data_IF_295106747054
#
_entry.id   IF_295106747054
#
_cell.length_a   1.000
_cell.length_b   1.000
_cell.length_c   1.000
_cell.angle_alpha   90.00
_cell.angle_beta   90.00
_cell.angle_gamma   90.00
#
_symmetry.space_group_name_H-M   'P 1'
#
loop_
_entity.id
_entity.type
_entity.pdbx_description
1 polymer ?
#
# COMPACT_ATOMS: atom_id res chain seq x y z
N UNK A 1 -13.01 7.11 -28.25
CA UNK A 1 -14.28 7.08 -29.22
C UNK A 1 -14.93 6.18 -28.79
N UNK A 2 -16.34 6.12 -28.23
CA UNK A 2 -16.92 5.07 -27.44
C UNK A 2 -18.19 4.49 -28.31
N UNK A 3 -18.78 3.44 -28.16
CA UNK A 3 -20.05 2.58 -28.85
C UNK A 3 -21.04 3.24 -28.33
N UNK A 4 -22.10 3.76 -29.39
CA UNK A 4 -23.26 4.26 -29.23
C UNK A 4 -24.62 3.77 -29.47
N UNK A 5 -25.64 3.37 -28.13
CA UNK A 5 -26.99 2.45 -28.55
C UNK A 5 -27.55 3.38 -29.30
N UNK A 6 -28.81 2.75 -30.28
CA UNK A 6 -28.96 3.60 -31.39
C UNK A 6 -30.60 3.75 -30.08
N UNK A 7 -30.87 2.96 -29.16
CA UNK A 7 -32.45 2.72 -28.68
C UNK A 7 -32.07 3.49 -27.41
N UNK A 8 -30.89 4.06 -26.79
CA UNK A 8 -30.26 5.15 -25.72
C UNK A 8 -29.06 5.90 -25.74
N UNK A 9 -29.42 6.51 -26.67
CA UNK A 9 -28.21 7.40 -26.64
C UNK A 9 -27.09 8.39 -26.08
N UNK A 10 -28.28 8.11 -25.09
CA UNK A 10 -27.23 8.89 -23.16
C UNK A 10 -26.60 8.00 -22.35
N UNK A 11 -27.03 6.71 -22.56
CA UNK A 11 -26.16 5.94 -21.93
C UNK A 11 -25.07 5.17 -22.18
N UNK A 12 -24.04 4.64 -21.28
CA UNK A 12 -22.84 4.45 -21.53
C UNK A 12 -22.54 3.12 -20.74
N UNK A 13 -22.47 1.91 -21.13
CA UNK A 13 -22.12 0.80 -20.68
C UNK A 13 -20.67 0.17 -20.61
N UNK A 14 -19.72 -0.18 -19.69
CA UNK A 14 -18.88 -1.30 -20.01
C UNK A 14 -18.43 -1.85 -18.86
N UNK A 15 -18.38 -2.78 -18.74
CA UNK A 15 -17.59 -4.24 -19.37
C UNK A 15 -18.15 -5.55 -18.50
N UNK A 16 -17.78 -6.46 -19.78
CA UNK A 16 -18.56 -8.02 -19.73
C UNK A 16 -17.26 -8.68 -19.09
N UNK A 17 -16.67 -9.01 -18.18
CA UNK A 17 -15.12 -9.86 -17.76
C UNK A 17 -14.06 -8.95 -18.26
N UNK A 18 -12.80 -8.55 -17.54
CA UNK A 18 -12.54 -8.81 -16.15
C UNK A 18 -12.23 -7.21 -15.20
N UNK A 19 -11.81 -7.68 -14.38
CA UNK A 19 -11.71 -7.01 -13.39
C UNK A 19 -9.42 -6.34 -13.63
N UNK A 20 -9.40 -8.23 -13.80
CA UNK A 20 -7.90 -8.65 -13.78
C UNK A 20 -7.11 -7.66 -15.47
N UNK A 21 -6.71 -6.23 -15.51
CA UNK A 21 -6.66 -5.73 -16.67
C UNK A 21 -6.91 -3.78 -16.75
N UNK A 22 -7.44 -4.01 -15.74
CA UNK A 22 -7.35 -2.48 -15.64
C UNK A 22 -6.02 -1.74 -14.82
N UNK A 23 -5.54 -1.28 -15.51
CA UNK A 23 -4.19 -0.40 -15.12
C UNK A 23 -4.30 0.24 -13.99
N UNK A 24 -3.73 0.37 -12.53
CA UNK A 24 -4.10 0.97 -11.47
C UNK A 24 -4.76 1.84 -11.66
N UNK A 25 -6.15 2.86 -11.85
CA UNK A 25 -6.21 3.55 -12.54
C UNK A 25 -7.38 4.52 -11.82
N UNK A 26 -7.15 5.50 -10.69
CA UNK A 26 -8.79 6.08 -10.06
C UNK A 26 -9.72 6.05 -11.40
N UNK A 27 -11.02 5.31 -11.08
CA UNK A 27 -11.80 5.89 -12.21
C UNK A 27 -13.23 6.87 -11.31
N UNK A 28 -13.30 7.98 -11.80
CA UNK A 28 -14.62 8.77 -11.56
C UNK A 28 -15.16 8.65 -12.13
N UNK A 29 -17.02 8.05 -12.19
CA UNK A 29 -18.28 8.42 -12.91
C UNK A 29 -18.79 9.77 -12.59
N UNK A 30 -19.12 11.02 -13.13
CA UNK A 30 -20.15 11.94 -12.57
C UNK A 30 -21.32 11.78 -13.70
N UNK A 31 -22.29 12.35 -12.82
CA UNK A 31 -23.54 12.15 -13.63
C UNK A 31 -24.34 13.52 -12.57
N UNK A 32 -24.08 14.45 -13.13
CA UNK A 32 -24.30 15.73 -12.64
C UNK A 32 -23.99 15.95 -11.57
N UNK A 33 -24.94 16.45 -10.44
CA UNK A 33 -23.91 16.63 -9.23
C UNK A 33 -23.77 15.36 -8.26
N UNK A 34 -24.13 14.10 -8.87
CA UNK A 34 -23.79 12.59 -7.58
C UNK A 34 -22.56 12.17 -8.60
N UNK A 35 -21.61 11.94 -7.35
CA UNK A 35 -20.36 11.87 -7.84
C UNK A 35 -20.19 10.22 -7.22
N UNK A 36 -19.96 8.95 -8.28
CA UNK A 36 -19.34 7.70 -7.69
C UNK A 36 -17.98 7.55 -8.02
N UNK A 37 -16.87 7.48 -6.64
CA UNK A 37 -15.68 6.89 -7.61
C UNK A 37 -15.30 5.59 -7.01
N UNK A 38 -14.97 4.58 -7.97
CA UNK A 38 -14.67 3.41 -8.02
C UNK A 38 -13.14 3.28 -8.41
N UNK A 39 -11.75 3.00 -6.85
CA UNK A 39 -10.56 2.86 -7.07
C UNK A 39 -10.44 0.57 -6.97
N UNK A 40 -9.64 0.23 -8.18
CA UNK A 40 -9.50 -0.67 -7.79
C UNK A 40 -7.95 -1.56 -7.74
N UNK A 41 -7.70 -2.60 -6.69
CA UNK A 41 -6.92 -2.97 -6.91
C UNK A 41 -7.04 -4.55 -6.53
N UNK A 42 -6.11 -4.88 -7.83
CA UNK A 42 -6.51 -6.82 -7.75
C UNK A 42 -7.85 -7.37 -7.45
N UNK A 43 -8.37 -7.67 -6.43
CA UNK A 43 -9.33 -8.23 -5.75
C UNK A 43 -9.99 -7.61 -4.82
N UNK A 44 -9.48 -6.51 -4.73
CA UNK A 44 -9.88 -5.42 -3.32
C UNK A 44 -10.81 -4.63 -4.68
N UNK A 45 -11.91 -3.32 -4.05
CA UNK A 45 -12.48 -2.69 -4.68
C UNK A 45 -12.95 -1.58 -3.57
N UNK A 46 -12.52 -0.28 -3.77
CA UNK A 46 -13.29 0.95 -2.71
C UNK A 46 -13.85 1.61 -3.88
N UNK A 47 -15.31 1.72 -2.99
CA UNK A 47 -16.20 2.30 -3.63
C UNK A 47 -16.67 3.83 -2.78
N UNK A 48 -16.49 5.08 -3.12
CA UNK A 48 -17.01 6.00 -2.55
C UNK A 48 -18.23 6.53 -3.51
N UNK A 49 -19.17 7.41 -2.97
CA UNK A 49 -20.06 8.16 -3.78
C UNK A 49 -20.43 9.31 -2.78
N UNK A 50 -21.03 10.33 -3.75
CA UNK A 50 -21.55 11.39 -2.71
C UNK A 50 -23.21 11.17 -2.35
N UNK A 51 -23.50 10.06 -2.43
CA UNK A 51 -25.17 10.09 -1.53
C UNK A 51 -24.91 8.15 -1.27
N UNK A 52 -25.37 7.84 -0.22
CA UNK A 52 -25.48 6.50 0.43
C UNK A 52 -27.27 5.78 -1.35
N UNK A 53 -27.71 6.61 -1.68
CA UNK A 53 -28.40 5.91 -2.60
C UNK A 53 -27.68 5.56 -3.70
N UNK A 54 -27.05 6.48 -3.76
CA UNK A 54 -25.73 6.02 -5.26
C UNK A 54 -24.72 4.96 -5.03
N UNK A 55 -24.36 4.87 -3.60
CA UNK A 55 -23.40 3.60 -3.11
C UNK A 55 -24.12 2.74 -3.39
N UNK A 56 -25.12 2.23 -2.63
CA UNK A 56 -26.16 1.15 -2.93
C UNK A 56 -26.68 0.60 -4.23
N UNK A 57 -26.70 1.71 -5.23
CA UNK A 57 -27.32 1.53 -6.62
C UNK A 57 -25.60 0.97 -7.24
N UNK A 58 -24.59 1.74 -6.97
CA UNK A 58 -23.40 1.57 -7.54
C UNK A 58 -23.05 0.12 -7.14
N UNK A 59 -23.29 -0.46 -5.82
CA UNK A 59 -23.19 -1.29 -5.53
C UNK A 59 -23.71 -2.93 -5.98
N UNK A 60 -24.85 -2.60 -6.24
CA UNK A 60 -25.97 -3.63 -6.63
C UNK A 60 -25.84 -3.88 -7.69
N UNK A 61 -25.14 -2.96 -8.76
CA UNK A 61 -24.81 -2.92 -10.14
C UNK A 61 -23.41 -4.00 -10.39
N UNK A 62 -22.75 -3.68 -9.69
CA UNK A 62 -21.52 -4.69 -9.78
C UNK A 62 -21.61 -6.04 -9.24
N UNK A 63 -22.34 -6.08 -7.99
CA UNK A 63 -23.05 -7.28 -7.50
C UNK A 63 -23.67 -8.54 -8.87
N UNK A 64 -24.63 -7.35 -9.80
CA UNK A 64 -25.08 -8.59 -10.66
C UNK A 64 -23.90 -9.05 -11.56
N UNK A 65 -22.52 -8.64 -11.86
CA UNK A 65 -21.83 -8.77 -13.21
C UNK A 65 -20.78 -9.32 -11.80
N UNK A 66 -20.69 -9.08 -11.00
CA UNK A 66 -18.92 -9.47 -10.42
C UNK A 66 -19.19 -10.35 -8.68
N UNK A 67 -19.06 -11.27 -8.38
CA UNK A 67 -19.82 -11.75 -7.04
C UNK A 67 -18.42 -10.82 -6.08
N UNK A 68 -18.95 -9.77 -5.23
CA UNK A 68 -18.23 -9.07 -4.45
C UNK A 68 -19.01 -9.18 -3.09
N UNK A 69 -18.64 -8.76 -2.30
CA UNK A 69 -18.87 -8.67 -0.88
C UNK A 69 -18.93 -7.41 -0.29
N UNK A 70 -19.87 -6.80 0.34
CA UNK A 70 -20.01 -5.88 0.95
C UNK A 70 -18.85 -5.84 2.36
N UNK A 71 -17.96 -5.27 2.01
CA UNK A 71 -17.18 -5.69 3.77
C UNK A 71 -17.52 -4.44 4.96
N UNK A 72 -18.55 -3.58 4.48
CA UNK A 72 -18.43 -2.50 5.20
C UNK A 72 -17.86 -1.39 5.03
N UNK A 73 -17.89 -0.23 6.04
CA UNK A 73 -17.18 1.11 5.73
C UNK A 73 -15.63 0.71 5.56
N UNK A 74 -15.34 1.81 4.93
CA UNK A 74 -13.25 1.65 4.46
C UNK A 74 -12.51 1.22 5.89
N UNK A 75 -12.20 -0.12 6.94
CA UNK A 75 -11.57 -0.24 7.88
C UNK A 75 -10.34 -0.49 7.36
N UNK A 76 -9.87 -1.14 6.61
CA UNK A 76 -8.51 -1.71 5.83
C UNK A 76 -8.13 -1.58 4.15
N UNK A 77 -7.15 -1.46 4.12
CA UNK A 77 -6.72 -1.42 2.56
C UNK A 77 -5.58 -1.51 2.55
N UNK A 78 -4.66 -3.07 1.42
CA UNK A 78 -3.35 -2.57 0.98
C UNK A 78 -2.52 -2.40 2.34
N UNK A 79 -2.40 -3.02 3.58
CA UNK A 79 -1.96 -3.37 4.84
C UNK A 79 -2.44 -1.95 5.85
N UNK A 80 -3.35 -0.76 5.05
CA UNK A 80 -3.52 0.62 5.65
C UNK A 80 -4.55 0.05 6.83
N UNK A 81 -4.34 0.40 7.90
CA UNK A 81 -5.76 0.31 8.71
C UNK A 81 -6.28 1.60 8.38
N UNK A 82 -7.50 2.06 8.34
CA UNK A 82 -8.31 3.75 8.35
C UNK A 82 -9.35 3.62 9.55
N UNK A 83 -8.73 4.45 10.13
CA UNK A 83 -10.12 4.97 11.24
C UNK A 83 -10.61 5.75 11.44
N UNK A 84 -12.25 5.97 11.59
CA UNK A 84 -12.52 7.36 11.05
C UNK A 84 -13.12 8.07 12.49
N UNK A 85 -12.49 9.18 12.39
CA UNK A 85 -12.75 10.45 13.29
C UNK A 85 -13.80 11.56 12.60
N UNK A 86 -13.98 11.84 13.81
CA UNK A 86 -14.81 13.57 13.77
C UNK A 86 -14.57 14.22 12.94
N UNK A 87 -13.33 14.40 12.59
CA UNK A 87 -12.17 15.12 12.34
C UNK A 87 -11.95 14.62 10.69
N UNK A 88 -11.89 13.25 10.87
CA UNK A 88 -11.41 12.74 9.12
C UNK A 88 -11.21 11.58 9.36
N UNK A 89 -10.57 11.42 8.63
CA UNK A 89 -10.01 9.97 8.86
C UNK A 89 -8.41 9.84 9.22
N UNK A 90 -7.77 8.88 9.95
CA UNK A 90 -6.50 8.20 10.13
C UNK A 90 -6.17 6.74 9.66
N UNK A 91 -4.93 7.07 8.60
CA UNK A 91 -4.54 5.94 8.01
C UNK A 91 -3.20 5.53 8.77
N UNK A 92 -3.38 4.18 9.51
CA UNK A 92 -2.01 3.27 9.99
C UNK A 92 -1.46 2.51 9.61
N UNK A 93 -0.44 1.99 9.32
CA UNK A 93 0.77 1.00 8.51
C UNK A 93 1.20 0.16 10.07
N UNK A 94 0.59 0.60 11.65
CA UNK A 94 1.26 -0.33 12.41
C UNK A 94 1.52 -1.51 12.37
N UNK A 95 0.44 -2.40 11.89
CA UNK A 95 0.02 -3.66 12.17
C UNK A 95 1.38 -4.30 10.84
N UNK A 96 1.35 -3.66 9.60
CA UNK A 96 2.56 -3.95 8.78
C UNK A 96 4.22 -3.68 8.84
N UNK A 97 4.24 -2.97 10.39
CA UNK A 97 5.18 -2.42 10.43
C UNK A 97 6.01 -3.31 11.54
N UNK A 98 4.86 -4.29 12.32
CA UNK A 98 5.02 -5.29 13.36
C UNK A 98 5.22 -6.26 12.82
N UNK A 99 4.69 -6.45 11.59
CA UNK A 99 4.93 -7.97 10.14
C UNK A 99 6.17 -7.76 10.14
N UNK A 100 6.83 -6.63 9.30
CA UNK A 100 8.28 -6.30 9.03
C UNK A 100 9.28 -7.00 10.23
N UNK A 101 8.84 -6.15 11.38
CA UNK A 101 9.93 -6.61 12.57
C UNK A 101 9.96 -8.03 12.91
N UNK A 102 8.82 -8.52 12.65
CA UNK A 102 8.53 -10.35 12.72
C UNK A 102 9.40 -10.77 11.76
N UNK A 103 9.20 -10.59 10.62
CA UNK A 103 9.78 -11.22 9.18
C UNK A 103 11.19 -11.01 9.39
N UNK A 104 11.66 -9.75 10.45
CA UNK A 104 12.78 -9.65 10.45
C UNK A 104 13.44 -10.51 11.37
N UNK A 105 13.04 -11.46 12.39
CA UNK A 105 13.45 -11.93 13.37
C UNK A 105 13.28 -10.89 14.39
N UNK A 106 13.00 -9.73 14.76
CA UNK A 106 13.68 -8.83 15.48
C UNK A 106 12.33 -8.06 16.70
N UNK A 107 11.68 -8.88 16.70
CA UNK A 107 10.30 -8.87 18.01
C UNK A 107 10.62 -8.26 19.07
N UNK A 108 11.81 -8.70 19.92
CA UNK A 108 12.27 -8.29 20.91
C UNK A 108 13.85 -7.94 20.95
N UNK A 109 14.03 -7.03 20.00
CA UNK A 109 15.45 -6.53 19.34
C UNK A 109 15.06 -5.16 20.70
N UNK A 110 16.34 -4.43 20.72
CA UNK A 110 16.56 -2.72 21.38
C UNK A 110 16.44 -1.89 20.47
N UNK A 111 15.43 -1.14 21.23
CA UNK A 111 14.76 0.09 19.99
C UNK A 111 16.29 0.83 19.79
N UNK A 112 16.21 1.26 18.03
CA UNK A 112 17.28 2.71 17.70
C UNK A 112 16.45 3.65 17.66
N UNK A 113 17.44 5.00 18.52
CA UNK A 113 16.47 6.23 18.01
C UNK A 113 16.99 6.54 16.28
N UNK A 114 17.48 6.36 15.76
CA UNK A 114 17.91 6.65 14.28
C UNK A 114 18.05 5.77 13.77
N UNK A 115 17.13 6.18 11.93
CA UNK A 115 17.10 4.78 11.47
C UNK A 115 17.90 4.72 10.36
N UNK A 116 19.32 5.64 10.39
CA UNK A 116 20.35 5.35 9.94
C UNK A 116 21.47 5.67 11.22
N UNK A 117 22.81 4.89 11.26
CA UNK A 117 23.75 5.29 11.80
C UNK A 117 24.85 5.71 11.31
N UNK A 118 25.01 7.16 11.74
CA UNK A 118 25.78 8.19 10.92
C UNK A 118 27.29 8.27 11.46
N UNK A 119 27.44 6.73 12.16
CA UNK A 119 29.52 6.80 12.08
C UNK A 119 29.67 5.51 11.41
N UNK A 120 28.84 4.89 10.69
CA UNK A 120 29.19 3.47 9.42
C UNK A 120 29.71 4.17 8.10
N UNK A 121 31.22 4.55 8.28
CA UNK A 121 32.22 4.83 7.08
C UNK A 121 31.74 3.34 5.99
N UNK A 122 31.19 3.17 5.03
CA UNK A 122 31.43 2.19 4.25
C UNK A 122 32.93 1.86 3.99
N UNK A 123 33.90 1.07 4.92
CA UNK A 123 35.21 0.44 4.81
C UNK A 123 34.38 -0.38 3.20
N UNK A 124 34.83 -0.21 2.09
CA UNK A 124 34.46 -1.19 0.79
C UNK A 124 35.34 -2.50 0.61
N UNK A 125 36.01 -3.15 1.54
CA UNK A 125 36.77 -3.94 1.42
C UNK A 125 36.36 -5.14 2.38
N UNK A 126 35.26 -5.26 2.78
CA UNK A 126 34.84 -6.08 3.82
C UNK A 126 33.59 -7.02 3.32
N UNK A 127 33.67 -7.86 1.79
CA UNK A 127 32.46 -8.43 1.35
C UNK A 127 32.27 -9.39 1.99
N UNK A 128 31.06 -10.02 1.98
CA UNK A 128 30.58 -11.16 2.58
C UNK A 128 28.88 -11.12 2.41
N UNK A 129 28.05 -11.82 1.80
CA UNK A 129 26.80 -11.84 1.37
C UNK A 129 25.99 -12.05 2.52
N UNK A 130 24.70 -11.58 2.80
CA UNK A 130 23.83 -11.94 2.85
C UNK A 130 23.15 -13.05 3.08
N UNK A 131 23.02 -14.36 4.13
CA UNK A 131 22.95 -15.52 3.56
C UNK A 131 21.92 -15.80 2.76
N UNK A 132 20.59 -14.69 2.54
CA UNK A 132 19.52 -15.09 1.70
C UNK A 132 19.31 -13.53 0.98
N UNK A 133 20.28 -13.50 0.13
CA UNK A 133 19.56 -12.17 -1.02
C UNK A 133 18.10 -11.97 -1.20
N UNK A 134 17.24 -13.08 -1.05
CA UNK A 134 15.92 -12.67 -1.34
C UNK A 134 15.30 -12.52 0.14
N UNK A 135 15.27 -12.94 0.85
CA UNK A 135 14.61 -12.34 2.66
C UNK A 135 15.40 -11.00 2.69
N UNK A 136 16.40 -10.44 2.15
CA UNK A 136 17.27 -9.25 2.02
C UNK A 136 16.30 -8.30 1.32
N UNK A 137 15.85 -8.22 -0.39
CA UNK A 137 15.51 -8.01 -0.53
C UNK A 137 13.51 -7.78 -0.41
N UNK A 138 13.31 -8.73 -0.03
CA UNK A 138 11.86 -9.13 0.38
C UNK A 138 11.48 -7.83 1.49
N UNK A 139 12.49 -7.86 2.73
CA UNK A 139 12.74 -7.01 3.77
C UNK A 139 12.49 -5.33 2.68
N UNK A 140 13.53 -5.06 2.42
CA UNK A 140 14.12 -3.70 1.45
C UNK A 140 12.53 -3.07 0.96
N UNK A 141 11.86 -4.20 0.08
CA UNK A 141 10.58 -4.25 -0.58
C UNK A 141 9.58 -4.01 0.15
N UNK A 142 9.61 -4.34 1.61
CA UNK A 142 8.43 -3.85 2.22
C UNK A 142 8.64 -2.50 3.46
N UNK A 143 10.32 -2.30 3.89
CA UNK A 143 10.35 -1.24 3.86
C UNK A 143 10.15 0.31 2.66
N UNK A 144 10.09 -0.28 1.70
CA UNK A 144 10.24 0.73 0.55
C UNK A 144 8.97 1.39 0.58
N UNK A 145 7.77 0.28 1.21
CA UNK A 145 6.26 0.41 1.16
C UNK A 145 5.85 1.16 2.51
N UNK A 146 6.72 1.42 3.48
CA UNK A 146 6.37 1.93 4.62
C UNK A 146 7.06 3.64 4.38
N UNK A 147 7.49 3.47 3.47
CA UNK A 147 7.99 5.01 3.22
C UNK A 147 7.44 6.11 2.53
N UNK A 148 6.06 5.62 2.11
CA UNK A 148 4.86 6.44 1.66
C UNK A 148 4.05 6.84 3.18
N UNK A 149 3.86 6.30 4.33
CA UNK A 149 3.91 6.89 5.53
C UNK A 149 4.70 6.97 6.29
N UNK A 150 5.80 7.00 5.77
CA UNK A 150 6.95 6.64 7.34
C UNK A 150 8.23 7.63 6.24
N UNK A 151 8.09 8.74 6.12
CA UNK A 151 8.99 9.78 5.29
C UNK A 151 11.04 9.73 6.03
N UNK A 152 10.36 9.26 7.71
CA UNK A 152 12.02 9.04 8.17
C UNK A 152 12.86 8.13 8.43
N UNK A 153 12.18 7.36 7.41
CA UNK A 153 13.03 6.15 7.27
C UNK A 153 13.44 5.88 5.89
N UNK A 154 12.88 6.73 4.90
CA UNK A 154 13.41 7.13 3.05
C UNK A 154 14.78 7.34 2.96
N UNK A 155 15.31 7.93 3.45
CA UNK A 155 16.85 8.11 3.32
C UNK A 155 17.45 6.77 3.57
N UNK A 156 16.97 5.84 4.94
CA UNK A 156 18.02 5.02 5.07
C UNK A 156 17.14 3.51 3.92
N UNK A 157 16.08 3.31 3.49
CA UNK A 157 15.39 2.74 2.28
C UNK A 157 16.44 3.09 1.31
N UNK A 158 16.39 4.06 1.00
CA UNK A 158 17.12 4.47 -0.47
C UNK A 158 17.90 4.06 -0.79
N UNK A 159 19.14 4.37 0.50
CA UNK A 159 20.27 3.42 0.36
C UNK A 159 20.86 2.13 0.69
N UNK A 160 19.70 1.36 1.18
CA UNK A 160 19.72 0.17 0.78
C UNK A 160 19.60 -0.25 -0.40
N UNK A 161 18.55 0.15 -0.66
CA UNK A 161 18.23 0.03 -2.60
C UNK A 161 19.30 0.31 -3.61
N UNK A 162 20.19 1.60 -3.40
CA UNK A 162 21.95 2.19 -4.04
C UNK A 162 22.34 0.91 -3.45
N UNK A 163 22.98 0.34 -2.15
CA UNK A 163 23.71 -0.81 -2.43
C UNK A 163 23.93 -1.84 -2.97
N UNK A 164 24.78 -2.44 -3.66
CA UNK A 164 25.26 -3.16 -4.40
C UNK A 164 25.23 -4.40 -4.16
N UNK A 165 25.89 -4.61 -2.68
CA UNK A 165 26.11 -5.48 -1.68
C UNK A 165 25.58 -5.46 -0.32
N UNK A 166 25.04 -5.94 0.83
CA UNK A 166 24.08 -6.35 1.98
C UNK A 166 25.28 -6.08 2.38
N UNK A 167 25.82 -4.58 3.63
CA UNK A 167 26.65 -4.56 4.02
C UNK A 167 26.60 -5.14 5.40
N UNK A 168 27.87 -5.60 5.72
CA UNK A 168 27.96 -7.03 6.79
C UNK A 168 27.74 -6.28 8.39
N UNK A 169 28.45 -5.09 8.44
CA UNK A 169 28.60 -4.06 9.41
C UNK A 169 27.92 -3.07 10.00
N UNK A 170 26.74 -2.60 10.92
CA UNK A 170 26.01 -1.54 10.79
C UNK A 170 24.98 -1.96 10.15
N UNK A 171 24.31 -3.18 10.02
CA UNK A 171 23.47 -3.15 8.99
C UNK A 171 22.63 -2.38 8.69
N UNK A 172 22.30 -1.72 7.91
CA UNK A 172 21.48 -0.67 7.85
C UNK A 172 19.90 -1.16 8.18
N UNK A 173 19.40 -2.34 7.26
CA UNK A 173 17.99 -2.78 7.14
C UNK A 173 17.98 -3.14 8.76
N UNK A 174 18.90 -3.40 9.63
CA UNK A 174 18.52 -4.31 11.17
C UNK A 174 18.36 -3.20 11.71
N UNK A 175 19.37 -1.38 11.57
CA UNK A 175 19.25 -0.26 12.61
C UNK A 175 17.66 0.03 11.85
N UNK A 176 17.66 0.05 10.79
CA UNK A 176 15.80 0.73 10.35
C UNK A 176 15.04 0.08 10.94
N UNK A 177 14.77 -1.73 10.88
CA UNK A 177 14.01 -2.24 11.47
C UNK A 177 13.82 -2.16 13.00
N UNK A 178 15.16 -1.92 13.79
CA UNK A 178 14.98 -1.29 15.34
C UNK A 178 14.52 0.12 15.63
N UNK A 179 14.49 0.86 14.64
CA UNK A 179 13.75 1.91 14.40
C UNK A 179 12.24 1.90 14.61
N UNK A 180 12.02 1.53 13.61
CA UNK A 180 10.59 0.58 13.82
C UNK A 180 9.95 0.55 15.00
N UNK A 181 10.86 -0.32 16.04
CA UNK A 181 10.26 -0.59 17.11
C UNK A 181 10.17 0.36 18.47
N UNK A 182 10.42 2.10 18.09
CA UNK A 182 10.03 3.07 18.69
C UNK A 182 8.96 3.59 18.38
N UNK A 183 7.80 3.08 17.45
CA UNK A 183 7.14 3.99 16.69
C UNK A 183 5.97 3.21 15.91
#
# INVERSE_FOLDING_TARGET
>A
MGFKDPTHPDYVCLLKKSLYGLKQSPQAWNHGTDIANIMLYVDDIILTASSNSLRKSSMSLLNAEFALKDLGPLSYFLGIAVTRTSGGMVLSKKNYAENIIERAGMTNCKPSHTPVDTKAKLDSSAGGSFDDPSHYCALVGALQYLTFTRLDISYAVQQMQIAEVAPIHGDPLLVTVRFLVIT
#
